data_IF_476869428551
#
_entry.id   IF_476869428551
#
_cell.length_a   1.000
_cell.length_b   1.000
_cell.length_c   1.000
_cell.angle_alpha   90.00
_cell.angle_beta   90.00
_cell.angle_gamma   90.00
#
_symmetry.space_group_name_H-M   'P 1'
#
loop_
_entity.id
_entity.type
_entity.pdbx_description
1 polymer ?
#
# COMPACT_ATOMS: atom_id res chain seq x y z
N UNK A 1 -13.04 -33.96 -23.32
CA UNK A 1 -12.03 -32.42 -23.79
C UNK A 1 -13.20 -31.10 -22.54
N UNK A 2 -12.64 -30.53 -22.00
CA UNK A 2 -12.67 -28.95 -21.58
C UNK A 2 -13.43 -29.11 -20.49
N UNK A 3 -13.47 -28.11 -19.38
CA UNK A 3 -13.66 -27.82 -18.17
C UNK A 3 -12.97 -27.21 -17.08
N UNK A 4 -11.93 -26.87 -17.52
CA UNK A 4 -10.40 -26.22 -16.93
C UNK A 4 -11.42 -25.18 -15.96
N UNK A 5 -11.30 -25.19 -14.64
CA UNK A 5 -10.37 -24.54 -13.67
C UNK A 5 -10.73 -22.94 -13.70
N UNK A 6 -11.58 -22.25 -12.77
CA UNK A 6 -11.69 -20.87 -12.66
C UNK A 6 -12.41 -20.36 -11.43
N UNK A 7 -12.58 -21.58 -10.63
CA UNK A 7 -13.32 -20.77 -8.86
C UNK A 7 -12.48 -20.35 -8.08
N UNK A 8 -11.10 -20.54 -8.34
CA UNK A 8 -9.69 -20.53 -7.03
C UNK A 8 -9.29 -18.87 -6.79
N UNK A 9 -9.30 -18.36 -8.26
CA UNK A 9 -9.03 -16.59 -7.96
C UNK A 9 -8.88 -15.92 -7.15
N UNK A 10 -10.15 -15.98 -6.51
CA UNK A 10 -10.49 -14.78 -5.90
C UNK A 10 -10.94 -14.73 -4.18
N UNK A 11 -10.42 -15.72 -3.76
CA UNK A 11 -10.73 -16.08 -1.99
C UNK A 11 -9.23 -15.52 -1.76
N UNK A 12 -8.16 -15.59 -2.30
CA UNK A 12 -6.55 -15.80 -1.54
C UNK A 12 -6.40 -14.04 -1.17
N UNK A 13 -7.13 -13.09 -1.53
CA UNK A 13 -6.66 -11.70 -1.61
C UNK A 13 -7.39 -10.93 -0.54
N UNK A 14 -7.95 -11.52 0.15
CA UNK A 14 -8.65 -10.92 1.24
C UNK A 14 -8.62 -10.95 2.50
N UNK A 15 -6.67 -11.67 2.69
CA UNK A 15 -6.04 -11.88 3.69
C UNK A 15 -5.09 -11.05 4.35
N UNK A 16 -5.04 -10.14 3.34
CA UNK A 16 -3.13 -9.05 3.58
C UNK A 16 -3.55 -7.91 3.22
N UNK A 17 -4.81 -7.31 3.17
CA UNK A 17 -5.46 -5.45 3.11
C UNK A 17 -5.04 -5.32 4.76
N UNK A 18 -5.37 -5.82 5.82
CA UNK A 18 -5.19 -5.21 7.21
C UNK A 18 -4.04 -4.02 7.78
N UNK A 19 -3.02 -4.43 7.26
CA UNK A 19 -1.61 -4.02 7.57
C UNK A 19 -1.06 -3.29 6.22
N UNK A 20 -2.15 -2.30 5.41
CA UNK A 20 -1.53 -1.71 4.36
C UNK A 20 -2.21 -0.55 4.07
N UNK A 21 -1.72 0.44 4.00
CA UNK A 21 -2.15 1.92 3.55
C UNK A 21 -2.18 2.16 2.47
N UNK A 22 -3.09 2.87 1.76
CA UNK A 22 -2.80 3.22 0.14
C UNK A 22 -2.92 4.94 0.02
N UNK A 23 -1.61 5.61 -0.38
CA UNK A 23 -1.71 6.81 -0.58
C UNK A 23 -1.80 6.74 -2.07
N UNK A 24 -2.51 8.27 -2.03
CA UNK A 24 -3.17 8.36 -3.70
C UNK A 24 -2.92 10.05 -3.86
N UNK A 25 -2.65 10.27 -4.86
CA UNK A 25 -2.50 11.71 -5.40
C UNK A 25 -1.10 11.93 -4.82
N UNK A 26 0.06 10.89 -4.72
CA UNK A 26 1.38 11.50 -4.49
C UNK A 26 1.80 12.52 -5.98
N UNK A 27 2.68 13.15 -5.79
CA UNK A 27 2.92 14.16 -6.71
C UNK A 27 4.38 13.48 -8.13
N UNK A 28 4.04 13.45 -9.16
CA UNK A 28 4.75 12.95 -10.02
C UNK A 28 6.11 12.83 -10.29
N UNK A 29 7.22 13.40 -9.07
CA UNK A 29 8.11 13.21 -9.20
C UNK A 29 8.21 11.88 -7.82
N UNK A 30 9.48 11.84 -8.30
CA UNK A 30 10.33 10.88 -7.71
C UNK A 30 10.28 10.49 -6.25
N UNK A 31 9.35 10.16 -5.65
CA UNK A 31 9.47 9.98 -4.16
C UNK A 31 10.37 8.97 -3.68
N UNK A 32 11.67 9.33 -2.82
CA UNK A 32 12.69 7.85 -2.61
C UNK A 32 11.56 7.59 -1.60
N UNK A 33 12.16 6.00 -1.26
CA UNK A 33 11.42 4.81 -0.14
C UNK A 33 11.44 5.90 0.85
N UNK A 34 12.69 6.19 1.73
CA UNK A 34 12.67 6.70 2.63
C UNK A 34 11.97 7.71 2.95
N UNK A 35 11.33 8.36 1.93
CA UNK A 35 10.59 9.78 2.68
C UNK A 35 9.35 8.75 3.06
N UNK A 36 9.05 8.10 2.55
CA UNK A 36 7.75 7.14 3.36
C UNK A 36 7.95 6.54 4.47
N UNK A 37 9.60 5.61 4.35
CA UNK A 37 9.58 5.45 5.69
C UNK A 37 9.63 6.10 6.85
N UNK A 38 9.97 7.48 6.85
CA UNK A 38 10.51 8.38 7.82
C UNK A 38 8.92 8.90 8.39
N UNK A 39 8.10 9.35 7.32
CA UNK A 39 6.64 9.78 7.25
C UNK A 39 5.86 8.97 7.81
N UNK A 40 5.94 7.98 7.77
CA UNK A 40 4.75 6.54 8.04
C UNK A 40 5.32 5.85 9.16
N UNK A 41 6.94 5.54 10.08
CA UNK A 41 7.40 5.06 10.72
C UNK A 41 7.19 5.87 11.99
N UNK A 42 6.38 6.97 12.02
CA UNK A 42 6.15 7.67 13.30
C UNK A 42 4.75 7.31 13.83
N UNK A 43 3.79 6.19 12.86
CA UNK A 43 2.62 5.98 13.76
C UNK A 43 2.99 4.36 13.76
N UNK A 44 3.89 3.70 13.27
CA UNK A 44 4.10 2.45 14.26
C UNK A 44 5.33 1.57 13.19
N UNK A 45 5.68 0.41 13.27
CA UNK A 45 6.50 -0.38 13.10
C UNK A 45 6.20 -0.95 11.53
N UNK A 46 7.10 -0.48 10.50
CA UNK A 46 7.06 -0.96 9.14
C UNK A 46 7.25 -2.16 8.41
N UNK A 47 6.96 -2.91 7.96
CA UNK A 47 7.24 -4.20 7.31
C UNK A 47 8.77 -4.19 7.22
N UNK A 48 9.59 -4.52 7.65
CA UNK A 48 10.97 -4.77 6.76
C UNK A 48 10.88 -5.61 5.99
N UNK A 49 11.32 -5.45 4.41
CA UNK A 49 11.87 -6.01 3.06
C UNK A 49 11.34 -5.38 2.37
N UNK A 50 11.94 -6.22 1.20
CA UNK A 50 11.07 -5.72 -0.29
C UNK A 50 9.65 -5.84 -0.28
N UNK A 51 9.17 -4.93 -0.62
CA UNK A 51 7.69 -4.35 -0.59
C UNK A 51 7.13 -4.24 0.61
N UNK A 52 7.82 -3.49 1.25
CA UNK A 52 7.39 -2.53 2.37
C UNK A 52 6.42 -1.50 1.88
N UNK A 53 7.42 -0.47 0.90
CA UNK A 53 6.89 0.13 0.20
C UNK A 53 7.05 0.17 -1.28
N UNK A 54 5.88 0.29 -2.36
CA UNK A 54 5.65 0.04 -2.78
C UNK A 54 5.20 1.35 -4.01
N UNK A 55 5.83 1.75 -4.80
CA UNK A 55 4.71 2.87 -5.24
C UNK A 55 5.02 2.34 -6.64
N UNK A 56 3.58 2.58 -7.01
CA UNK A 56 3.22 2.24 -9.06
C UNK A 56 2.47 3.67 -9.40
N UNK A 57 3.72 3.86 -10.74
CA UNK A 57 2.56 5.49 -11.64
C UNK A 57 1.49 4.72 -12.12
N UNK A 58 0.52 5.79 -12.08
CA UNK A 58 -0.87 5.55 -12.36
C UNK A 58 -0.42 6.24 -13.89
N UNK A 59 -1.77 5.69 -15.24
CA UNK A 59 -1.53 5.67 -15.82
C UNK A 59 -1.59 7.69 -16.59
N UNK A 60 -1.28 8.04 -17.56
CA UNK A 60 -1.71 9.41 -17.66
C UNK A 60 -3.48 9.61 -18.13
N UNK A 61 -3.82 10.50 -16.71
CA UNK A 61 -5.44 10.40 -16.47
C UNK A 61 -5.60 9.94 -15.00
N UNK A 62 -4.75 9.43 -14.59
CA UNK A 62 -5.70 8.42 -13.27
C UNK A 62 -4.83 9.49 -11.93
N UNK A 63 -4.69 10.58 -12.13
CA UNK A 63 -4.28 11.25 -10.70
C UNK A 63 -2.94 11.22 -9.97
N UNK A 64 -1.76 10.77 -10.90
CA UNK A 64 -0.48 10.74 -10.32
C UNK A 64 0.06 9.39 -10.25
N UNK A 65 0.55 9.30 -8.72
CA UNK A 65 1.30 8.08 -8.34
C UNK A 65 0.26 7.75 -6.74
N UNK A 66 0.54 6.18 -7.12
CA UNK A 66 -0.13 5.69 -5.61
C UNK A 66 1.11 4.84 -4.95
N UNK A 67 1.24 5.05 -3.80
CA UNK A 67 2.03 4.53 -2.41
C UNK A 67 1.53 3.56 -2.00
N UNK A 68 1.92 2.15 -1.47
CA UNK A 68 1.99 0.97 -0.68
C UNK A 68 2.33 0.81 0.29
N UNK A 69 2.08 1.06 1.61
CA UNK A 69 2.95 0.90 2.79
C UNK A 69 2.39 0.19 3.42
N UNK A 70 3.30 -0.67 4.05
CA UNK A 70 2.55 -1.89 4.40
C UNK A 70 3.22 -1.76 6.19
N UNK A 71 2.88 -1.97 7.02
CA UNK A 71 2.72 -2.05 8.43
C UNK A 71 3.07 -3.40 8.84
N UNK A 72 3.71 -4.11 10.32
CA UNK A 72 3.74 -4.77 11.37
C UNK A 72 1.96 -5.09 11.88
N UNK A 73 1.79 -3.94 11.97
CA UNK A 73 0.08 -3.79 12.51
C UNK A 73 -0.71 -3.32 12.33
N UNK A 74 -1.71 -3.86 12.60
CA UNK A 74 -3.04 -2.81 12.10
C UNK A 74 -3.28 -1.36 12.96
N UNK A 75 -2.82 -1.70 14.15
CA UNK A 75 -3.73 -0.01 15.07
C UNK A 75 -2.68 0.90 14.09
N UNK A 76 -1.13 0.30 13.84
CA UNK A 76 -0.22 1.42 12.69
C UNK A 76 -1.39 1.92 12.04
N UNK A 77 -1.83 1.49 11.24
CA UNK A 77 -2.48 1.28 9.68
C UNK A 77 -3.56 2.73 10.27
N UNK A 78 -4.40 2.36 10.78
CA UNK A 78 -5.43 2.98 11.45
C UNK A 78 -4.85 4.26 12.03
N UNK A 79 -3.61 4.22 12.51
CA UNK A 79 -3.29 5.67 13.50
C UNK A 79 -2.48 6.32 12.03
N UNK A 80 -2.13 6.20 10.91
CA UNK A 80 -1.68 6.41 9.83
C UNK A 80 -2.44 7.00 8.89
N UNK A 81 -3.54 6.26 9.03
CA UNK A 81 -5.13 7.04 7.78
C UNK A 81 -5.65 7.98 8.51
N UNK A 82 -5.74 8.07 9.75
CA UNK A 82 -6.41 8.72 10.77
C UNK A 82 -5.47 10.04 10.73
N UNK A 83 -4.46 10.41 10.88
CA UNK A 83 -3.54 11.21 10.48
C UNK A 83 -3.29 12.05 9.70
N UNK A 84 -3.17 11.12 8.22
CA UNK A 84 -2.99 11.80 7.27
C UNK A 84 -4.54 12.18 6.22
N UNK A 85 -5.28 12.14 6.81
CA UNK A 85 -6.54 12.31 5.98
C UNK A 85 -7.58 13.67 6.92
N UNK A 86 -6.87 13.62 7.75
CA UNK A 86 -7.73 15.11 8.46
C UNK A 86 -6.52 16.42 7.70
#
# INVERSE_FOLDING_TARGET
MAGTDGGEQQQAARGNYQYRVVVSNLPQEHLPQSLFDEEFSKYGPLKKGPGAVTIHNMGPGQGGKIAFIKFEDAAAVELAIKNKNE
#
